data_IF_049055166073
#
_entry.id   IF_049055166073
#
_cell.length_a   1.000
_cell.length_b   1.000
_cell.length_c   1.000
_cell.angle_alpha   90.00
_cell.angle_beta   90.00
_cell.angle_gamma   90.00
#
_symmetry.space_group_name_H-M   'P 1'
#
loop_
_entity.id
_entity.type
_entity.pdbx_description
1 polymer ?
#
# COMPACT_ATOMS: atom_id res chain seq x y z
N UNK A 1 40.19 -31.13 30.63
CA UNK A 1 39.07 -31.18 30.49
C UNK A 1 38.09 -30.38 30.01
N UNK A 2 38.18 -29.26 31.06
CA UNK A 2 37.28 -27.96 31.07
C UNK A 2 37.21 -26.95 29.82
N UNK A 3 38.60 -26.46 29.36
CA UNK A 3 38.60 -25.90 28.75
C UNK A 3 38.27 -26.06 27.48
N UNK A 4 38.23 -27.35 26.42
CA UNK A 4 37.72 -27.87 25.46
C UNK A 4 36.20 -28.14 25.78
N UNK A 5 35.61 -28.29 26.83
CA UNK A 5 34.19 -28.48 26.82
C UNK A 5 33.41 -26.93 26.60
N UNK A 6 34.29 -25.92 27.04
CA UNK A 6 33.77 -24.64 26.88
C UNK A 6 33.52 -24.11 25.02
N UNK A 7 34.70 -24.71 24.81
CA UNK A 7 35.38 -24.18 22.82
C UNK A 7 34.03 -25.27 22.34
N UNK A 8 34.16 -26.19 22.50
CA UNK A 8 32.88 -26.66 21.75
C UNK A 8 31.47 -26.59 22.00
N UNK A 9 30.97 -25.84 23.03
CA UNK A 9 29.91 -25.19 23.73
C UNK A 9 29.51 -23.99 22.69
N UNK A 10 30.67 -23.39 22.83
CA UNK A 10 30.92 -21.73 22.12
C UNK A 10 30.69 -22.28 20.14
N UNK A 11 31.27 -23.13 19.67
CA UNK A 11 30.93 -23.48 18.59
C UNK A 11 29.26 -23.82 18.00
N UNK A 12 29.27 -24.77 18.98
CA UNK A 12 27.59 -25.29 19.11
C UNK A 12 26.99 -24.03 18.80
N UNK A 13 27.02 -22.83 20.05
CA UNK A 13 26.15 -21.70 19.85
C UNK A 13 26.72 -20.98 18.51
N UNK A 14 27.47 -20.99 18.02
CA UNK A 14 27.93 -20.14 16.71
C UNK A 14 27.12 -21.03 15.47
N UNK A 15 27.01 -22.23 15.74
CA UNK A 15 25.81 -22.84 14.44
C UNK A 15 24.45 -22.83 14.94
N UNK A 16 24.33 -22.48 15.75
CA UNK A 16 22.73 -22.41 16.13
C UNK A 16 22.34 -21.01 16.20
N UNK A 17 22.69 -20.07 15.48
CA UNK A 17 22.39 -18.67 14.60
C UNK A 17 21.53 -18.91 13.79
N UNK A 18 20.54 -19.16 14.34
CA UNK A 18 19.27 -18.66 12.84
C UNK A 18 19.20 -17.64 12.59
N UNK A 19 19.80 -17.07 11.39
CA UNK A 19 19.29 -15.83 10.69
C UNK A 19 17.98 -15.67 11.03
N UNK A 20 17.59 -14.52 12.07
CA UNK A 20 16.42 -13.91 12.41
C UNK A 20 16.29 -12.77 11.85
N UNK A 21 15.25 -12.63 10.23
CA UNK A 21 14.72 -11.91 9.78
C UNK A 21 14.32 -10.85 10.53
N UNK A 22 14.71 -9.56 11.39
CA UNK A 22 13.96 -8.73 11.24
C UNK A 22 13.98 -7.72 10.62
N UNK A 23 12.45 -7.43 10.33
CA UNK A 23 11.92 -6.28 8.74
C UNK A 23 11.64 -5.05 9.90
N UNK A 24 11.87 -3.79 9.75
CA UNK A 24 11.57 -2.33 10.18
C UNK A 24 10.57 -1.65 9.09
N UNK A 25 9.45 -0.99 9.97
CA UNK A 25 8.87 -0.32 8.94
C UNK A 25 9.51 0.76 8.46
N UNK A 26 9.51 1.49 7.30
CA UNK A 26 9.96 2.42 6.92
C UNK A 26 8.42 3.29 6.49
N UNK A 27 9.07 4.93 6.15
CA UNK A 27 8.33 6.09 5.69
C UNK A 27 8.34 6.48 4.13
N UNK A 28 7.48 6.76 3.56
CA UNK A 28 7.79 7.28 2.03
C UNK A 28 7.13 8.64 2.15
N UNK A 29 7.89 9.83 1.70
CA UNK A 29 6.88 10.94 1.71
C UNK A 29 6.95 11.10 0.22
N UNK A 30 6.13 12.10 -0.27
CA UNK A 30 6.18 12.81 -1.24
C UNK A 30 5.44 14.01 -0.70
N UNK A 31 5.73 14.84 -1.85
CA UNK A 31 5.27 16.59 -2.11
C UNK A 31 4.54 16.83 -3.03
N UNK A 32 3.25 17.54 -3.38
CA UNK A 32 2.40 17.39 -4.52
C UNK A 32 1.68 19.16 -4.25
N UNK A 33 3.00 20.43 -4.84
CA UNK A 33 2.43 21.91 -3.83
C UNK A 33 2.40 22.15 -2.88
N UNK A 34 1.23 22.29 -2.07
CA UNK A 34 0.93 22.54 -0.43
C UNK A 34 0.08 21.30 0.54
N UNK A 35 0.46 20.06 -0.62
CA UNK A 35 -0.24 18.75 -0.23
C UNK A 35 1.18 18.22 0.35
N UNK A 36 1.42 17.35 1.44
CA UNK A 36 2.36 16.79 2.00
C UNK A 36 1.84 15.48 2.12
N UNK A 37 2.12 14.29 1.38
CA UNK A 37 1.48 12.92 1.74
C UNK A 37 2.83 12.19 2.24
N UNK A 38 2.80 10.97 2.83
CA UNK A 38 3.47 10.02 4.24
C UNK A 38 2.75 8.85 4.43
N UNK A 39 3.45 7.91 3.68
CA UNK A 39 3.08 6.43 4.20
C UNK A 39 3.90 5.77 5.05
N UNK A 40 3.63 4.67 6.27
CA UNK A 40 3.83 4.32 6.74
C UNK A 40 3.75 2.97 6.21
N UNK A 41 5.01 1.94 6.14
CA UNK A 41 4.53 0.57 5.60
C UNK A 41 5.67 -0.39 5.90
N UNK A 42 5.81 -1.55 5.99
CA UNK A 42 6.56 -2.03 6.10
C UNK A 42 7.40 -3.18 4.54
N UNK A 43 6.96 -2.96 3.52
CA UNK A 43 7.20 -3.65 2.49
C UNK A 43 7.01 -2.63 1.19
N UNK A 44 8.04 -2.86 -0.06
CA UNK A 44 7.28 -1.74 -1.51
C UNK A 44 5.99 -2.51 -1.77
N UNK A 45 5.02 -1.79 -0.92
CA UNK A 45 3.90 -2.12 -1.88
C UNK A 45 3.12 -1.36 -2.97
N UNK A 46 2.79 -1.88 -3.26
CA UNK A 46 1.41 -0.60 -4.59
C UNK A 46 0.60 0.13 -3.70
N UNK A 47 0.18 0.29 -2.71
CA UNK A 47 -0.50 1.47 -1.68
C UNK A 47 0.46 2.57 -1.75
N UNK A 48 2.03 2.78 -2.04
CA UNK A 48 3.11 4.08 -1.86
C UNK A 48 2.55 4.39 -3.44
N UNK A 49 2.20 3.89 -4.44
CA UNK A 49 1.94 4.26 -5.82
C UNK A 49 0.73 5.18 -5.73
N UNK A 50 -0.63 4.41 -5.26
CA UNK A 50 -1.28 4.78 -4.72
C UNK A 50 -1.78 6.29 -3.96
N UNK A 51 -1.14 5.91 -3.07
CA UNK A 51 -1.27 7.41 -1.95
C UNK A 51 -0.57 8.00 -2.76
N UNK A 52 0.27 8.24 -3.33
CA UNK A 52 1.36 9.34 -4.65
C UNK A 52 0.03 10.01 -5.29
N UNK A 53 -0.21 9.18 -6.05
CA UNK A 53 -2.29 9.67 -6.78
C UNK A 53 -2.91 10.59 -6.08
N UNK A 54 -3.39 9.90 -4.91
CA UNK A 54 -4.07 10.91 -3.81
C UNK A 54 -3.40 12.21 -3.34
N UNK A 55 -1.96 12.05 -3.39
CA UNK A 55 -1.57 13.66 -3.12
C UNK A 55 -1.66 14.19 -4.50
N UNK A 56 -1.74 13.66 -5.32
CA UNK A 56 -1.63 14.97 -7.01
C UNK A 56 -2.95 15.30 -7.15
N UNK A 57 -3.90 14.45 -6.84
CA UNK A 57 -5.71 14.60 -6.72
C UNK A 57 -6.00 15.39 -6.06
N UNK A 58 -5.41 15.43 -4.13
CA UNK A 58 -5.40 16.19 -3.34
C UNK A 58 -5.19 18.08 -3.48
N UNK A 59 -3.88 17.44 -4.11
CA UNK A 59 -3.53 18.98 -4.72
C UNK A 59 -4.36 19.80 -5.47
N UNK A 60 -4.60 19.40 -6.68
CA UNK A 60 -5.65 19.84 -7.88
C UNK A 60 -7.09 20.46 -6.91
N UNK A 61 -8.05 19.42 -5.91
CA UNK A 61 -8.55 19.43 -5.02
C UNK A 61 -8.52 20.87 -4.04
N UNK A 62 -7.17 20.70 -3.45
CA UNK A 62 -6.68 22.44 -2.82
C UNK A 62 -6.89 23.33 -3.55
N UNK A 63 -6.29 23.17 -4.92
CA UNK A 63 -6.51 24.77 -5.49
C UNK A 63 -7.85 24.85 -6.67
N UNK A 64 -8.51 23.66 -6.31
CA UNK A 64 -10.06 24.01 -6.65
C UNK A 64 -10.89 24.75 -5.84
N UNK A 65 -10.43 24.47 -4.37
CA UNK A 65 -11.44 25.02 -3.35
C UNK A 65 -10.75 26.74 -2.93
N UNK A 66 -9.43 26.99 -3.43
CA UNK A 66 -8.54 28.07 -3.27
C UNK A 66 -7.95 28.24 -1.64
N UNK A 67 -7.50 26.72 -1.52
CA UNK A 67 -6.71 26.53 0.09
C UNK A 67 -5.79 26.62 -0.21
N UNK A 68 -4.46 27.39 0.02
CA UNK A 68 -2.59 27.67 -0.06
C UNK A 68 -2.53 27.28 1.22
N UNK A 69 -3.06 27.26 2.47
CA UNK A 69 -2.54 26.90 3.88
C UNK A 69 -1.52 25.13 3.52
N UNK A 70 -0.93 24.62 4.27
CA UNK A 70 -0.25 23.34 4.20
C UNK A 70 -1.47 21.96 4.62
N UNK A 71 -1.42 21.18 3.63
CA UNK A 71 -1.97 19.50 3.96
C UNK A 71 -0.82 18.76 4.55
N UNK A 72 -1.68 18.07 5.35
CA UNK A 72 -0.88 16.45 5.57
C UNK A 72 -1.82 15.04 5.35
N UNK A 73 -1.23 14.33 4.42
CA UNK A 73 -1.73 13.33 4.26
C UNK A 73 -1.01 12.33 4.66
N UNK A 74 -1.59 11.76 5.81
CA UNK A 74 -0.57 10.74 6.44
C UNK A 74 -1.50 9.29 6.50
N UNK A 75 -0.83 8.28 6.19
CA UNK A 75 -1.52 6.86 5.83
C UNK A 75 -0.32 6.06 6.54
N UNK A 76 -1.14 5.36 7.27
CA UNK A 76 -0.38 4.08 8.44
C UNK A 76 -1.08 2.63 7.74
N UNK A 77 -0.44 1.82 6.94
CA UNK A 77 -0.63 0.49 6.33
C UNK A 77 -0.43 -0.22 7.39
N UNK A 78 -1.31 -1.19 7.54
CA UNK A 78 -2.15 -2.11 8.17
C UNK A 78 -2.15 -3.43 7.18
N UNK A 79 -0.48 -4.03 7.37
CA UNK A 79 -0.28 -4.88 5.87
C UNK A 79 0.07 -6.25 6.74
N UNK A 80 -0.51 -6.91 7.83
CA UNK A 80 0.05 -8.32 8.52
C UNK A 80 -1.84 -8.64 8.42
N UNK A 81 -2.61 -8.02 8.24
CA UNK A 81 -4.34 -8.58 8.31
C UNK A 81 -5.42 -7.44 7.79
N UNK A 82 -6.46 -7.36 7.88
CA UNK A 82 -7.59 -6.37 7.50
C UNK A 82 -7.67 -5.82 8.97
N UNK A 83 -7.80 -4.29 8.61
CA UNK A 83 -7.89 -3.23 9.18
C UNK A 83 -9.24 -2.20 8.23
N UNK A 84 -10.37 -2.19 9.14
CA UNK A 84 -11.23 -1.01 8.40
C UNK A 84 -10.85 0.04 8.26
N UNK A 85 -10.80 0.94 7.57
CA UNK A 85 -9.90 2.42 7.79
C UNK A 85 -10.67 3.12 8.56
N UNK A 86 -10.15 3.99 9.56
CA UNK A 86 -10.36 4.79 10.43
C UNK A 86 -9.23 5.82 9.90
N UNK A 87 -10.34 6.90 10.19
CA UNK A 87 -9.52 8.15 9.69
C UNK A 87 -9.80 9.67 11.09
N UNK A 88 -8.41 10.29 10.79
CA UNK A 88 -8.29 11.53 12.33
C UNK A 88 -8.44 12.42 11.02
N UNK A 89 -8.89 13.86 11.78
CA UNK A 89 -8.89 15.37 11.44
C UNK A 89 -8.88 16.05 12.30
N UNK A 90 -7.24 16.81 11.88
CA UNK A 90 -7.13 17.71 12.73
C UNK A 90 -6.54 19.25 11.77
N UNK A 91 -5.97 20.33 13.08
CA UNK A 91 -5.76 21.43 12.18
C UNK A 91 -4.20 21.50 13.00
N UNK A 92 -2.86 21.04 13.32
CA UNK A 92 -2.27 21.16 13.69
C UNK A 92 -0.90 20.68 12.79
N UNK A 93 0.68 20.56 13.69
CA UNK A 93 1.61 20.25 12.68
C UNK A 93 2.00 18.87 12.42
N UNK A 94 1.02 17.88 12.21
CA UNK A 94 1.35 16.64 12.41
C UNK A 94 1.84 15.71 13.50
N UNK A 95 2.02 16.16 14.65
CA UNK A 95 3.16 15.79 15.46
C UNK A 95 1.88 14.59 16.22
N UNK A 96 2.77 13.15 15.83
CA UNK A 96 2.25 11.91 16.78
C UNK A 96 3.42 11.77 17.97
N UNK A 97 2.92 11.41 18.80
CA UNK A 97 3.29 11.06 20.37
C UNK A 97 2.82 9.55 20.84
N UNK A 98 3.74 8.75 21.11
CA UNK A 98 3.78 7.21 21.47
C UNK A 98 3.69 6.96 23.13
N UNK A 99 2.95 6.12 23.54
CA UNK A 99 3.00 6.06 24.97
C UNK A 99 3.81 4.93 25.54
N UNK A 100 4.84 4.31 24.92
CA UNK A 100 5.86 4.01 25.67
C UNK A 100 6.85 4.76 25.64
N UNK A 101 7.15 4.43 26.88
CA UNK A 101 8.27 5.07 28.21
C UNK A 101 9.78 5.11 27.77
N UNK A 102 10.37 5.68 26.74
CA UNK A 102 11.06 5.90 26.27
C UNK A 102 11.40 6.88 25.01
N UNK A 103 10.96 8.50 25.01
CA UNK A 103 11.98 9.71 24.42
C UNK A 103 11.92 9.73 23.26
N UNK A 104 10.70 9.43 22.70
CA UNK A 104 10.34 10.29 20.95
C UNK A 104 8.97 11.24 21.14
N UNK A 105 9.31 12.12 21.90
CA UNK A 105 8.51 13.77 21.24
C UNK A 105 8.78 13.56 19.47
N UNK A 106 7.60 12.87 19.12
CA UNK A 106 7.06 13.20 17.70
C UNK A 106 7.73 14.43 17.18
N UNK A 107 8.20 14.61 16.03
CA UNK A 107 9.05 15.40 15.35
C UNK A 107 7.76 16.12 14.55
N UNK A 108 7.60 17.11 14.86
CA UNK A 108 6.57 17.97 13.52
C UNK A 108 6.85 17.59 12.47
N UNK A 109 5.74 17.13 11.49
CA UNK A 109 5.68 16.94 9.89
C UNK A 109 5.63 17.71 9.08
N UNK A 110 4.52 19.20 9.25
CA UNK A 110 4.72 19.96 9.22
C UNK A 110 5.50 21.62 9.77
N UNK A 111 5.67 22.58 9.04
CA UNK A 111 6.89 22.99 9.29
C UNK A 111 5.65 24.46 9.99
N UNK A 112 4.35 24.68 9.90
CA UNK A 112 3.41 25.49 10.48
C UNK A 112 2.26 24.66 10.53
N UNK A 113 1.62 24.73 11.16
CA UNK A 113 0.05 24.07 10.93
C UNK A 113 -1.03 24.43 10.27
N UNK A 114 -1.15 23.15 10.09
CA UNK A 114 -1.95 23.22 8.64
C UNK A 114 -3.27 22.41 8.59
N UNK A 115 -4.06 21.77 7.93
CA UNK A 115 -5.27 20.44 7.91
C UNK A 115 -3.97 19.34 7.89
N UNK A 116 -4.74 18.66 8.96
CA UNK A 116 -3.64 17.28 8.72
C UNK A 116 -5.18 16.01 8.59
N UNK A 117 -5.24 15.13 7.45
CA UNK A 117 -5.90 13.96 7.38
C UNK A 117 -5.27 12.49 7.87
N UNK A 118 -5.21 11.74 8.75
CA UNK A 118 -4.84 11.09 8.92
C UNK A 118 -5.64 9.39 9.09
N UNK A 119 -5.01 8.39 7.79
CA UNK A 119 -5.66 6.93 8.22
C UNK A 119 -4.80 6.02 8.36
N UNK A 120 -5.73 5.08 8.99
CA UNK A 120 -4.92 3.84 9.51
C UNK A 120 -6.29 2.39 8.66
N UNK A 121 -5.53 2.16 7.58
CA UNK A 121 -5.88 1.00 6.80
C UNK A 121 -5.63 0.10 6.23
N UNK A 122 -5.19 -1.83 5.95
CA UNK A 122 -4.95 -1.80 4.87
C UNK A 122 -5.00 -1.52 3.17
N UNK A 123 -6.25 -0.76 3.03
CA UNK A 123 -5.52 -0.14 1.53
C UNK A 123 -6.56 1.59 1.79
N UNK A 124 -5.98 2.02 0.91
CA UNK A 124 -6.77 3.34 1.05
C UNK A 124 -7.43 3.65 -0.69
N UNK A 125 -8.68 4.15 0.32
CA UNK A 125 -9.67 4.52 -0.79
C UNK A 125 -9.65 6.31 -1.58
N UNK A 126 -9.30 6.68 -2.77
CA UNK A 126 -8.89 7.58 -2.83
C UNK A 126 -9.80 8.54 -2.88
N UNK A 127 -11.37 8.49 -3.36
CA UNK A 127 -12.60 9.14 -3.16
C UNK A 127 -13.03 9.39 -1.49
N UNK A 128 -12.62 8.60 -0.57
CA UNK A 128 -13.15 8.72 0.56
C UNK A 128 -11.59 9.80 0.96
N UNK A 129 -10.72 9.11 0.96
CA UNK A 129 -9.89 10.49 1.06
C UNK A 129 -9.94 11.88 0.43
N UNK A 130 -10.57 12.27 -0.72
CA UNK A 130 -10.81 13.40 -1.21
C UNK A 130 -12.08 13.88 -0.57
N UNK A 131 -12.76 13.54 0.00
CA UNK A 131 -14.18 13.50 0.41
C UNK A 131 -13.81 14.18 2.21
N UNK A 132 -12.93 13.23 3.07
CA UNK A 132 -12.43 14.06 4.17
C UNK A 132 -11.35 15.20 3.98
N UNK A 133 -10.86 15.58 2.92
CA UNK A 133 -9.75 16.63 2.30
C UNK A 133 -10.74 17.69 2.48
N UNK A 134 -12.11 17.60 1.15
CA UNK A 134 -13.15 18.72 1.11
C UNK A 134 -13.69 19.05 2.37
N UNK A 135 -13.85 18.46 2.99
CA UNK A 135 -14.65 18.28 4.17
C UNK A 135 -13.59 19.20 5.26
N UNK A 136 -12.32 18.80 5.46
CA UNK A 136 -11.35 19.27 6.39
C UNK A 136 -10.66 20.87 5.85
N UNK A 137 -10.73 21.11 4.66
CA UNK A 137 -10.65 22.35 3.80
C UNK A 137 -12.02 23.50 4.15
N UNK A 138 -13.44 22.89 3.98
CA UNK A 138 -14.32 23.45 4.29
C UNK A 138 -14.56 23.87 5.89
N UNK A 139 -14.09 23.30 6.49
CA UNK A 139 -14.53 23.04 7.71
C UNK A 139 -13.28 23.36 9.36
N UNK A 140 -11.90 24.01 8.27
CA UNK A 140 -11.02 23.93 9.34
C UNK A 140 -10.59 24.97 10.24
N UNK A 141 -11.46 25.68 10.42
CA UNK A 141 -11.81 26.52 11.67
C UNK A 141 -12.71 26.05 12.89
N UNK A 142 -13.30 25.14 12.45
CA UNK A 142 -14.09 23.98 13.55
C UNK A 142 -12.76 23.24 13.87
N UNK A 143 -12.58 22.46 12.99
CA UNK A 143 -11.70 21.08 13.15
C UNK A 143 -10.56 21.87 13.87
N UNK A 144 -10.51 23.69 13.98
CA UNK A 144 -9.18 23.76 14.82
C UNK A 144 -9.65 23.95 16.44
N UNK A 145 -10.82 24.45 16.32
CA UNK A 145 -11.81 24.38 17.35
C UNK A 145 -12.17 23.61 19.08
N UNK A 146 -12.37 21.95 18.04
CA UNK A 146 -12.87 21.16 18.58
C UNK A 146 -12.30 19.96 18.61
N UNK A 147 -10.80 19.81 17.74
CA UNK A 147 -9.92 19.00 18.11
C UNK A 147 -9.65 18.64 19.55
N UNK A 148 -9.67 17.58 19.70
CA UNK A 148 -9.10 17.22 21.29
C UNK A 148 -7.90 16.22 21.13
N UNK A 149 -6.98 15.85 22.11
CA UNK A 149 -6.28 14.82 22.29
C UNK A 149 -6.55 13.75 22.47
N UNK A 150 -6.71 12.90 21.76
CA UNK A 150 -6.36 11.10 21.62
C UNK A 150 -5.95 10.75 21.72
N UNK A 151 -6.14 9.16 22.56
CA UNK A 151 -5.02 7.59 22.40
C UNK A 151 -5.84 7.15 21.10
N UNK A 152 -4.70 6.21 20.30
CA UNK A 152 -5.25 5.21 19.53
C UNK A 152 -4.25 4.45 19.40
N UNK A 153 -4.63 2.84 20.17
CA UNK A 153 -4.02 1.75 20.41
C UNK A 153 -4.52 0.46 19.63
N UNK A 154 -4.52 0.74 18.51
CA UNK A 154 -5.04 -0.60 18.05
C UNK A 154 -3.80 -0.14 16.20
N UNK A 155 -4.09 -1.51 15.42
CA UNK A 155 -3.44 -1.47 14.35
C UNK A 155 -1.94 -1.53 14.09
N UNK A 156 -1.34 -1.74 15.02
CA UNK A 156 0.33 -1.50 15.06
C UNK A 156 0.51 0.35 15.43
N UNK A 157 -0.62 0.75 15.94
CA UNK A 157 -0.39 2.16 16.67
C UNK A 157 -0.61 2.24 17.98
N UNK A 158 0.14 3.14 18.64
CA UNK A 158 0.05 3.59 19.92
C UNK A 158 0.83 4.86 20.02
N UNK A 159 -0.56 5.77 19.67
CA UNK A 159 -0.35 6.93 18.94
C UNK A 159 -1.02 7.92 20.23
N UNK A 160 -0.32 8.94 20.64
CA UNK A 160 -1.00 10.31 21.02
C UNK A 160 -1.32 11.34 20.07
N UNK A 161 -2.84 12.01 19.47
CA UNK A 161 -2.46 12.65 18.59
C UNK A 161 -3.83 13.35 18.92
N UNK A 162 -4.19 14.64 17.82
CA UNK A 162 -4.81 15.62 18.07
C UNK A 162 -5.89 14.83 16.93
N UNK A 163 -7.01 15.11 17.25
CA UNK A 163 -8.54 14.63 16.28
C UNK A 163 -9.91 15.39 16.70
N UNK A 164 -10.80 15.91 16.03
CA UNK A 164 -11.84 15.92 15.93
C UNK A 164 -12.43 14.47 16.19
N UNK A 165 -13.70 14.26 16.69
CA UNK A 165 -14.99 13.50 16.87
C UNK A 165 -14.80 12.39 15.66
N UNK A 166 -13.91 11.07 16.08
CA UNK A 166 -13.83 9.98 14.82
C UNK A 166 -14.96 9.34 14.17
N UNK A 167 -16.38 9.30 14.81
CA UNK A 167 -17.24 9.11 14.64
C UNK A 167 -18.04 10.17 12.85
N UNK A 168 -17.31 11.38 13.30
CA UNK A 168 -17.79 12.07 12.14
C UNK A 168 -16.95 11.94 11.22
N UNK A 169 -16.12 10.77 10.39
CA UNK A 169 -15.59 10.74 9.48
C UNK A 169 -17.10 9.35 8.48
N UNK A 170 -18.00 8.99 9.26
CA UNK A 170 -18.83 8.15 9.13
C UNK A 170 -19.79 9.08 8.39
N UNK A 171 -20.27 10.03 8.45
CA UNK A 171 -21.20 10.71 8.20
C UNK A 171 -20.57 11.63 7.02
N UNK A 172 -19.51 11.97 6.80
CA UNK A 172 -18.32 12.74 5.57
C UNK A 172 -18.21 11.28 4.39
N UNK A 173 -18.29 10.36 5.06
CA UNK A 173 -18.32 9.15 3.86
C UNK A 173 -19.76 8.89 3.61
N UNK A 174 -20.62 8.93 4.31
CA UNK A 174 -22.25 8.86 4.01
C UNK A 174 -22.79 10.04 2.82
N UNK A 175 -22.10 10.66 2.93
CA UNK A 175 -22.20 12.15 2.10
C UNK A 175 -22.43 12.06 1.12
N UNK A 176 -23.17 12.77 -0.26
CA UNK A 176 -22.82 12.66 -1.28
C UNK A 176 -21.81 13.65 -2.16
N UNK A 177 -21.08 12.52 -2.95
CA UNK A 177 -19.96 13.56 -3.78
C UNK A 177 -20.53 14.88 -4.27
N UNK A 178 -19.61 15.50 -4.00
CA UNK A 178 -19.93 17.03 -4.18
C UNK A 178 -19.45 17.35 -6.04
N UNK A 179 -20.00 18.41 -6.78
CA UNK A 179 -19.47 18.91 -8.16
C UNK A 179 -18.05 18.50 -8.09
N UNK A 180 -17.10 19.74 -7.03
CA UNK A 180 -15.71 19.75 -6.86
C UNK A 180 -14.94 18.13 -6.98
N UNK A 181 -15.80 17.11 -6.21
CA UNK A 181 -14.77 15.62 -6.41
C UNK A 181 -15.19 14.92 -7.58
N UNK A 182 -16.24 15.24 -7.77
CA UNK A 182 -16.90 14.71 -9.46
C UNK A 182 -16.08 15.11 -10.46
N UNK A 183 -15.29 16.45 -10.72
CA UNK A 183 -14.70 17.27 -11.72
C UNK A 183 -13.18 16.82 -11.10
N UNK A 184 -12.51 16.73 -9.67
CA UNK A 184 -11.27 15.87 -9.58
C UNK A 184 -11.31 14.36 -10.03
N UNK A 185 -12.43 13.80 -9.91
CA UNK A 185 -12.03 12.21 -10.18
C UNK A 185 -11.84 12.06 -12.00
N UNK A 186 -12.64 12.96 -12.60
CA UNK A 186 -12.31 13.02 -14.14
C UNK A 186 -10.67 13.06 -14.76
N UNK A 187 -10.36 13.83 -13.71
CA UNK A 187 -8.46 13.76 -13.95
C UNK A 187 -7.79 12.87 -13.96
N UNK A 188 -6.90 12.57 -15.01
CA UNK A 188 -6.59 11.30 -15.28
C UNK A 188 -4.91 11.39 -14.40
N UNK A 189 -4.62 10.40 -13.82
CA UNK A 189 -2.95 10.23 -12.66
C UNK A 189 -2.75 9.36 -13.14
N UNK A 190 -1.31 9.05 -13.61
CA UNK A 190 -0.54 7.84 -13.80
C UNK A 190 -0.51 7.20 -12.73
N UNK A 191 -0.28 5.84 -12.63
CA UNK A 191 0.97 5.28 -11.34
C UNK A 191 2.25 5.63 -11.81
N UNK A 192 2.48 6.92 -10.27
CA UNK A 192 4.23 6.98 -10.58
C UNK A 192 5.58 5.69 -10.67
N UNK A 193 5.47 6.13 -11.97
CA UNK A 193 7.03 5.57 -12.10
C UNK A 193 8.00 6.40 -12.57
N UNK A 194 9.02 6.43 -11.91
CA UNK A 194 10.47 6.77 -12.80
C UNK A 194 10.77 6.22 -13.91
N UNK A 195 11.29 7.02 -14.79
CA UNK A 195 11.84 6.48 -16.16
C UNK A 195 11.22 5.25 -16.90
N UNK A 196 10.07 5.05 -16.27
CA UNK A 196 8.77 3.96 -17.50
C UNK A 196 9.08 5.07 -18.94
N UNK A 197 9.09 3.91 -20.09
CA UNK A 197 9.02 4.46 -21.22
C UNK A 197 7.83 3.71 -22.22
N UNK A 198 7.63 2.54 -22.23
CA UNK A 198 7.10 2.16 -22.56
C UNK A 198 6.43 0.29 -22.16
N UNK A 199 5.42 -0.36 -22.52
CA UNK A 199 4.91 -1.57 -22.01
C UNK A 199 3.38 -1.20 -21.08
N UNK A 200 3.00 -2.67 -20.44
CA UNK A 200 1.53 -2.36 -19.66
C UNK A 200 2.20 -1.39 -18.18
N UNK A 201 1.25 -0.14 -17.59
CA UNK A 201 0.96 0.72 -16.61
C UNK A 201 -0.37 0.61 -16.43
N UNK A 202 -1.03 1.36 -15.51
CA UNK A 202 -2.16 2.05 -15.45
C UNK A 202 -2.11 3.46 -14.64
N UNK A 203 -3.03 3.78 -15.13
CA UNK A 203 -3.80 5.74 -14.36
C UNK A 203 -5.05 5.58 -13.69
N UNK A 204 -5.18 6.10 -12.77
CA UNK A 204 -6.47 6.28 -12.30
C UNK A 204 -7.41 7.38 -12.44
N UNK A 205 -8.67 7.42 -13.18
CA UNK A 205 -9.35 8.11 -13.57
C UNK A 205 -10.77 7.28 -13.54
N UNK A 206 -11.96 8.37 -12.98
CA UNK A 206 -13.12 8.15 -12.73
C UNK A 206 -13.38 6.58 -11.82
N UNK A 207 -13.04 6.97 -10.44
CA UNK A 207 -12.99 5.69 -9.32
C UNK A 207 -12.03 3.93 -10.25
N UNK A 208 -11.79 4.33 -11.69
CA UNK A 208 -10.66 3.18 -11.85
C UNK A 208 -9.40 3.59 -12.11
N UNK A 209 -8.97 2.08 -11.84
CA UNK A 209 -7.41 1.66 -12.46
C UNK A 209 -7.44 1.43 -14.06
N UNK A 210 -7.14 2.46 -14.75
CA UNK A 210 -7.18 2.07 -16.33
C UNK A 210 -6.34 1.23 -17.10
N UNK A 211 -5.88 -0.16 -16.76
CA UNK A 211 -4.82 -0.77 -17.40
C UNK A 211 -4.85 -0.28 -18.55
N UNK A 212 -2.98 0.61 -19.34
CA UNK A 212 -2.61 0.62 -20.64
C UNK A 212 -1.64 0.27 -21.06
N UNK A 213 -1.58 0.22 -22.02
CA UNK A 213 -0.61 -0.23 -23.03
C UNK A 213 0.27 1.14 -23.46
N UNK A 214 1.27 1.37 -23.28
CA UNK A 214 2.17 2.49 -23.59
C UNK A 214 3.20 1.83 -24.77
N UNK A 215 3.04 2.48 -25.96
CA UNK A 215 4.61 2.48 -26.66
C UNK A 215 4.79 3.83 -27.51
N UNK A 216 5.72 3.87 -27.17
CA UNK A 216 6.23 5.52 -27.42
C UNK A 216 5.63 6.64 -27.28
N UNK A 217 4.19 7.08 -28.62
CA UNK A 217 3.98 8.21 -28.11
C UNK A 217 2.01 7.59 -28.56
N UNK A 218 1.65 6.30 -28.25
CA UNK A 218 1.00 5.31 -28.56
C UNK A 218 0.34 5.43 -27.29
N UNK A 219 -0.85 4.90 -26.80
CA UNK A 219 -1.56 4.99 -25.41
C UNK A 219 -2.91 4.05 -25.93
N UNK A 220 -2.85 2.80 -25.35
CA UNK A 220 -4.12 2.00 -26.14
C UNK A 220 -4.75 1.65 -24.68
N UNK A 221 -6.18 1.53 -23.96
CA UNK A 221 -6.99 0.93 -23.00
C UNK A 221 -6.79 -0.64 -23.39
N UNK A 222 -6.22 -0.92 -22.36
CA UNK A 222 -6.20 -2.67 -22.19
C UNK A 222 -8.17 -3.27 -21.77
N UNK A 223 -7.39 -3.01 -20.39
CA UNK A 223 -9.27 -2.60 -19.14
C UNK A 223 -9.08 -1.56 -18.56
N UNK A 224 -10.47 -1.67 -17.42
CA UNK A 224 -10.51 -1.04 -16.33
C UNK A 224 -10.77 -2.23 -15.17
N UNK A 225 -9.80 -1.88 -13.80
CA UNK A 225 -10.07 -2.38 -12.96
C UNK A 225 -10.78 -1.96 -11.49
N UNK A 226 -11.39 -2.19 -11.01
CA UNK A 226 -11.80 -1.67 -9.26
C UNK A 226 -10.72 -1.14 -8.22
N UNK A 227 -10.03 -2.09 -8.71
CA UNK A 227 -8.80 -2.73 -7.88
C UNK A 227 -7.54 -2.93 -8.16
N UNK A 228 -6.62 -2.74 -7.79
CA UNK A 228 -5.05 -3.43 -7.93
C UNK A 228 -4.34 -3.60 -6.30
N UNK A 229 -4.26 -4.88 -6.46
CA UNK A 229 -3.32 -5.49 -4.95
C UNK A 229 -1.77 -5.35 -5.25
N UNK A 230 -1.28 -5.12 -6.48
CA UNK A 230 -0.22 -5.42 -7.26
C UNK A 230 -0.01 -5.46 -8.48
N UNK A 231 1.31 -4.57 -9.01
CA UNK A 231 1.78 -4.94 -10.53
C UNK A 231 3.07 -5.17 -10.84
N UNK A 232 3.67 -6.11 -11.20
CA UNK A 232 5.11 -6.96 -11.09
C UNK A 232 5.04 -6.86 -12.31
N UNK A 233 6.41 -6.31 -13.25
CA UNK A 233 7.12 -6.37 -14.69
C UNK A 233 8.36 -6.90 -14.20
N UNK A 234 8.17 -8.54 -14.41
CA UNK A 234 9.09 -9.78 -14.86
C UNK A 234 9.43 -10.07 -16.07
N UNK A 235 11.04 -9.78 -16.70
CA UNK A 235 11.44 -9.54 -17.51
C UNK A 235 10.42 -9.52 -18.95
N UNK A 236 9.85 -10.12 -19.97
CA UNK A 236 8.33 -9.82 -21.01
C UNK A 236 7.50 -10.24 -20.41
N UNK A 237 7.03 -9.79 -19.21
CA UNK A 237 5.94 -10.39 -18.65
C UNK A 237 5.03 -9.66 -17.61
N UNK A 238 4.05 -9.18 -17.70
CA UNK A 238 3.35 -8.37 -16.47
C UNK A 238 2.32 -9.01 -15.84
N UNK A 239 2.78 -8.97 -14.46
CA UNK A 239 1.62 -9.65 -13.77
C UNK A 239 0.99 -8.76 -12.87
N UNK A 240 -0.96 -8.67 -12.96
CA UNK A 240 -1.13 -7.81 -12.23
C UNK A 240 -2.48 -8.69 -11.36
N UNK A 241 -2.10 -8.16 -9.93
CA UNK A 241 -2.60 -9.00 -9.24
C UNK A 241 -4.25 -7.82 -9.16
N UNK A 242 -5.38 -8.53 -8.73
CA UNK A 242 -6.64 -7.58 -8.34
C UNK A 242 -7.26 -7.23 -6.92
N UNK A 243 -6.51 -8.75 -6.58
CA UNK A 243 -6.60 -9.20 -5.20
C UNK A 243 -5.43 -9.95 -4.49
N UNK A 244 -5.36 -10.10 -3.30
CA UNK A 244 -4.51 -10.76 -2.91
C UNK A 244 -4.21 -11.87 -3.61
N UNK A 245 -5.30 -12.50 -3.92
CA UNK A 245 -5.71 -14.14 -4.68
C UNK A 245 -5.79 -13.97 -5.84
N UNK A 246 -5.58 -13.23 -6.90
CA UNK A 246 -6.64 -13.07 -8.47
C UNK A 246 -5.78 -12.51 -8.91
N UNK A 247 -5.06 -13.16 -9.91
CA UNK A 247 -3.99 -12.00 -10.82
C UNK A 247 -4.17 -12.48 -12.74
N UNK A 248 -3.83 -12.10 -13.12
CA UNK A 248 -3.75 -11.75 -14.21
C UNK A 248 -2.16 -12.02 -15.20
N UNK A 249 -2.11 -11.85 -16.59
CA UNK A 249 -0.38 -12.21 -17.17
C UNK A 249 -0.68 -11.35 -18.58
N UNK A 250 -0.38 -9.96 -18.27
CA UNK A 250 -0.12 -9.56 -19.76
C UNK A 250 1.33 -9.53 -20.19
N UNK A 251 1.35 -10.10 -21.80
CA UNK A 251 2.65 -9.74 -22.41
C UNK A 251 3.44 -7.98 -22.11
N UNK A 252 4.84 -7.72 -21.98
CA UNK A 252 5.33 -6.90 -21.77
C UNK A 252 5.27 -5.42 -22.98
N UNK A 253 5.61 -6.35 -24.30
CA UNK A 253 5.51 -5.49 -25.43
C UNK A 253 4.44 -5.86 -26.08
N UNK A 254 3.28 -6.61 -26.12
CA UNK A 254 2.24 -6.43 -26.62
C UNK A 254 1.14 -6.16 -25.33
N UNK A 255 -0.47 -5.72 -26.15
CA UNK A 255 -1.50 -5.16 -25.50
C UNK A 255 -2.19 -6.54 -24.62
N UNK A 256 -1.61 -7.73 -25.31
CA UNK A 256 -2.68 -9.41 -25.05
C UNK A 256 -2.37 -9.42 -23.79
N UNK A 257 -3.70 -9.62 -23.29
CA UNK A 257 -3.66 -10.65 -21.91
C UNK A 257 -3.10 -12.65 -22.58
N UNK A 258 -2.25 -13.09 -21.63
CA UNK A 258 -1.69 -13.94 -22.38
C UNK A 258 -1.80 -14.96 -21.22
N UNK A 259 -2.64 -14.63 -20.22
CA UNK A 259 -3.22 -16.10 -19.01
C UNK A 259 -4.84 -15.52 -19.22
N UNK A 260 -5.59 -16.88 -18.84
CA UNK A 260 -6.70 -16.78 -17.90
C UNK A 260 -6.65 -16.15 -16.31
N UNK A 261 -7.87 -15.51 -16.05
CA UNK A 261 -7.87 -15.64 -14.34
C UNK A 261 -7.28 -16.45 -13.69
N UNK A 262 -6.13 -16.08 -12.73
CA UNK A 262 -6.00 -17.50 -11.94
C UNK A 262 -5.80 -17.06 -10.53
N UNK A 263 -6.58 -17.84 -9.59
CA UNK A 263 -6.43 -18.03 -8.32
C UNK A 263 -5.66 -18.58 -7.60
N UNK A 264 -4.64 -17.99 -6.69
CA UNK A 264 -3.94 -18.33 -5.83
C UNK A 264 -4.39 -19.24 -4.35
N UNK A 265 -4.14 -19.88 -3.76
CA UNK A 265 -4.43 -20.84 -2.64
C UNK A 265 -4.21 -20.11 -1.55
N UNK A 266 -4.52 -20.02 -0.58
CA UNK A 266 -4.10 -19.27 1.06
C UNK A 266 -3.61 -17.99 0.76
N UNK A 267 -3.85 -17.37 -0.37
CA UNK A 267 -3.10 -15.91 -0.58
C UNK A 267 -3.75 -14.96 0.14
N UNK A 268 -4.74 -15.17 0.48
CA UNK A 268 -5.61 -14.69 1.42
C UNK A 268 -5.16 -13.90 2.56
N UNK A 269 -4.19 -14.83 3.16
CA UNK A 269 -3.21 -14.38 4.67
C UNK A 269 -2.05 -13.70 3.87
N UNK A 270 -1.48 -13.30 2.62
CA UNK A 270 -0.13 -13.15 2.43
C UNK A 270 -0.25 -11.58 2.99
N UNK A 271 0.75 -11.33 3.86
CA UNK A 271 1.13 -10.47 4.71
C UNK A 271 2.27 -9.45 4.11
N UNK A 272 3.01 -9.96 2.82
CA UNK A 272 4.11 -9.20 2.06
C UNK A 272 3.87 -9.14 0.17
N UNK A 273 4.03 -8.04 -0.46
CA UNK A 273 4.46 -8.11 -1.78
C UNK A 273 4.79 -9.55 -1.75
N UNK A 274 4.32 -10.10 -3.41
CA UNK A 274 4.85 -11.62 -4.12
C UNK A 274 5.95 -11.48 -4.51
N UNK A 275 6.69 -12.18 -4.48
CA UNK A 275 8.30 -12.42 -5.42
C UNK A 275 8.12 -13.41 -6.26
N UNK A 276 8.25 -12.51 -7.10
CA UNK A 276 8.16 -12.90 -8.82
C UNK A 276 9.53 -13.28 -9.20
N UNK A 277 9.78 -13.87 -9.74
CA UNK A 277 10.85 -14.41 -10.67
C UNK A 277 11.10 -15.35 -11.96
N UNK A 278 11.59 -15.21 -12.75
CA UNK A 278 12.00 -15.84 -14.22
C UNK A 278 12.99 -16.82 -13.83
N UNK A 279 11.87 -18.04 -13.96
CA UNK A 279 13.51 -19.27 -14.25
C UNK A 279 13.90 -20.48 -15.05
N UNK A 280 13.71 -19.61 -16.27
CA UNK A 280 14.37 -20.12 -17.32
C UNK A 280 12.93 -20.88 -18.22
N UNK A 281 12.87 -20.72 -19.73
CA UNK A 281 11.75 -20.86 -20.54
C UNK A 281 10.96 -19.82 -20.38
N UNK A 282 9.69 -20.41 -20.68
CA UNK A 282 8.39 -19.29 -20.58
C UNK A 282 7.37 -19.68 -18.87
N UNK A 283 8.69 -19.38 -17.84
CA UNK A 283 8.25 -20.38 -16.25
C UNK A 283 9.11 -19.36 -15.37
N UNK A 284 7.83 -19.09 -14.71
CA UNK A 284 8.02 -17.86 -13.09
C UNK A 284 7.60 -18.46 -12.14
N UNK A 285 8.21 -18.48 -11.20
CA UNK A 285 8.19 -18.80 -9.80
C UNK A 285 7.27 -17.71 -9.16
N UNK A 286 6.46 -17.66 -8.14
CA UNK A 286 5.77 -16.85 -7.51
C UNK A 286 5.73 -17.26 -6.40
N UNK A 287 6.35 -16.37 -5.79
CA UNK A 287 6.63 -16.91 -3.53
C UNK A 287 5.61 -16.04 -2.85
N UNK A 288 4.89 -16.19 -2.16
CA UNK A 288 4.17 -15.40 -1.11
C UNK A 288 4.51 -15.97 0.08
N UNK A 289 4.48 -15.18 1.47
CA UNK A 289 4.48 -15.90 2.95
C UNK A 289 3.12 -15.86 3.50
N UNK A 290 2.78 -16.43 4.25
CA UNK A 290 1.29 -16.38 5.23
C UNK A 290 1.51 -16.94 6.67
N UNK A 291 0.81 -16.54 7.42
CA UNK A 291 0.38 -16.84 8.77
C UNK A 291 -0.81 -18.48 8.19
N UNK A 292 0.24 -19.79 8.84
CA UNK A 292 -0.67 -20.63 8.70
C UNK A 292 -1.49 -20.77 9.97
N UNK A 293 -2.84 -21.48 9.70
CA UNK A 293 -3.27 -22.40 11.29
C UNK A 293 -2.72 -23.65 11.89
N UNK A 294 -1.42 -23.75 11.61
CA UNK A 294 -1.08 -24.81 12.42
C UNK A 294 -0.82 -24.13 13.58
N UNK A 295 0.08 -25.26 14.37
CA UNK A 295 0.81 -24.34 15.78
C UNK A 295 1.95 -24.04 15.78
N UNK A 296 2.35 -22.81 15.74
CA UNK A 296 3.67 -21.58 15.25
C UNK A 296 3.42 -20.17 14.89
N UNK A 297 3.88 -19.27 15.17
CA UNK A 297 4.08 -17.87 15.00
C UNK A 297 4.58 -17.74 13.83
N UNK A 298 5.27 -18.62 12.98
CA UNK A 298 6.19 -18.43 11.87
C UNK A 298 5.41 -17.82 10.70
N UNK A 299 5.47 -17.36 9.47
CA UNK A 299 5.14 -16.93 8.57
C UNK A 299 5.45 -18.45 7.83
N UNK A 300 4.51 -19.16 6.82
CA UNK A 300 5.32 -19.71 5.84
C UNK A 300 5.73 -19.78 4.59
N UNK A 301 6.25 -20.16 3.71
CA UNK A 301 6.63 -19.87 1.99
C UNK A 301 5.99 -21.07 1.33
N UNK A 302 4.80 -20.27 0.63
CA UNK A 302 4.09 -21.02 -0.58
C UNK A 302 4.90 -20.53 -1.88
N UNK A 303 5.62 -21.64 -2.77
CA UNK A 303 6.78 -20.90 -3.99
C UNK A 303 5.22 -22.00 -5.18
N UNK A 304 4.99 -21.09 -6.44
CA UNK A 304 4.15 -21.67 -6.98
C UNK A 304 4.85 -21.21 -8.22
N UNK A 305 4.66 -22.55 -9.54
CA UNK A 305 5.12 -21.91 -10.85
C UNK A 305 3.82 -22.04 -11.79
N UNK A 306 4.18 -20.62 -12.68
CA UNK A 306 3.81 -20.15 -13.57
C UNK A 306 4.19 -20.38 -15.06
N UNK A 307 3.64 -21.90 -15.32
CA UNK A 307 4.09 -21.61 -16.88
C UNK A 307 3.00 -21.06 -17.85
N UNK A 308 4.00 -19.98 -18.61
CA UNK A 308 3.11 -19.26 -19.33
C UNK A 308 2.95 -19.68 -21.00
N UNK A 309 3.60 -20.86 -20.93
CA UNK A 309 3.11 -21.32 -22.56
C UNK A 309 1.84 -22.12 -22.43
N UNK A 310 2.01 -22.69 -21.96
CA UNK A 310 0.54 -23.52 -21.46
C UNK A 310 -0.72 -22.78 -20.85
N UNK A 311 -0.49 -21.47 -20.38
CA UNK A 311 -0.77 -20.90 -19.47
C UNK A 311 -1.22 -22.21 -18.16
N UNK A 312 -0.49 -22.53 -17.23
CA UNK A 312 -0.91 -23.80 -16.04
C UNK A 312 -0.27 -22.85 -14.83
N UNK A 313 -0.89 -22.71 -13.70
CA UNK A 313 -0.21 -22.51 -12.59
C UNK A 313 -0.52 -23.93 -11.60
N UNK A 314 1.16 -23.71 -11.06
CA UNK A 314 0.91 -25.17 -10.06
C UNK A 314 1.15 -24.66 -8.88
N UNK A 315 0.50 -24.93 -8.25
CA UNK A 315 0.69 -24.37 -6.96
C UNK A 315 0.84 -25.23 -5.65
N UNK A 316 1.12 -26.81 -5.91
CA UNK A 316 1.71 -27.55 -5.31
C UNK A 316 2.66 -28.36 -5.72
N UNK A 317 4.03 -27.87 -5.33
CA UNK A 317 5.30 -28.47 -5.76
C UNK A 317 5.46 -29.77 -4.97
N UNK A 318 4.91 -30.01 -3.68
CA UNK A 318 5.27 -31.27 -2.80
C UNK A 318 4.32 -32.44 -3.75
N UNK A 319 3.19 -32.19 -3.89
CA UNK A 319 2.37 -33.27 -4.85
C UNK A 319 2.98 -33.18 -6.12
N UNK A 320 3.53 -32.87 -6.95
CA UNK A 320 4.62 -33.30 -8.17
C UNK A 320 5.34 -34.02 -8.00
N UNK A 321 6.52 -33.59 -6.40
CA UNK A 321 7.19 -34.33 -6.69
C UNK A 321 7.08 -35.97 -5.58
N UNK A 322 5.92 -36.25 -5.43
CA UNK A 322 5.62 -37.29 -4.67
C UNK A 322 5.10 -38.32 -6.30
N UNK A 323 5.16 -38.12 -7.68
CA UNK A 323 4.70 -38.78 -8.31
C UNK A 323 5.52 -38.55 -9.17
#
# INVERSE_FOLDING_TARGET
MKKTKNIAFLLILLFTSMTVSAHQDFWVVTESGNVKTRIKTGYQYEEIKKVQIIGELAELLAKKLNYNEPILLDFNHYYVGTAEPIYFLSFDNGTIKYNYDGARKGQPLLSKKGIVVRQVSSEFDIVNTLKMLEYSINNWKTIKKEQTKIEYNENYCDWIINSIDTNKSIDILASKETEVIREIKKTKIYRPEKDFKSGITYYWQNDKYNIVFKNNNKEELVTSLNRIYDIQRKWNTVFIFETSSDFLVYDTYKKEIVSKKWKIENAEKNYRPYEINHIGGDKYSISFYYYSKEPGIQPKNQILIYARHDDKLIQNLNKLMKE
#
